data_IF_084107495680
#
_entry.id   IF_084107495680
#
_cell.length_a   1.000
_cell.length_b   1.000
_cell.length_c   1.000
_cell.angle_alpha   90.00
_cell.angle_beta   90.00
_cell.angle_gamma   90.00
#
_symmetry.space_group_name_H-M   'P 1'
#
loop_
_entity.id
_entity.type
_entity.pdbx_description
1 polymer ?
#
# COMPACT_ATOMS: atom_id res chain seq x y z
N UNK A 1 -2.36 -24.44 24.25
CA UNK A 1 -0.89 -24.34 23.61
C UNK A 1 -1.62 -22.51 23.43
N UNK A 2 -1.11 -21.66 23.27
CA UNK A 2 -1.22 -20.17 23.37
C UNK A 2 -0.98 -20.13 21.29
N UNK A 3 -1.67 -20.09 20.81
CA UNK A 3 -1.51 -19.54 19.33
C UNK A 3 -0.46 -18.41 19.39
N UNK A 4 0.56 -18.43 18.83
CA UNK A 4 1.55 -17.39 18.65
C UNK A 4 0.84 -16.44 17.88
N UNK A 5 0.01 -15.15 17.42
CA UNK A 5 0.14 -14.59 16.43
C UNK A 5 1.11 -14.44 15.60
N UNK A 6 1.15 -14.98 14.52
CA UNK A 6 1.86 -14.84 13.68
C UNK A 6 2.13 -13.32 12.64
N UNK A 7 3.07 -12.85 11.87
CA UNK A 7 2.60 -11.59 11.34
C UNK A 7 3.55 -12.10 9.71
N UNK A 8 2.79 -11.79 8.84
CA UNK A 8 3.53 -11.67 7.63
C UNK A 8 4.17 -10.52 6.68
N UNK A 9 5.29 -10.64 6.21
CA UNK A 9 6.00 -9.00 6.02
C UNK A 9 6.63 -9.61 5.04
N UNK A 10 6.08 -8.71 3.84
CA UNK A 10 6.07 -8.99 2.96
C UNK A 10 6.61 -7.78 1.50
N UNK A 11 7.61 -7.74 0.58
CA UNK A 11 8.08 -6.58 -0.11
C UNK A 11 8.47 -7.40 -1.46
N UNK A 12 9.12 -6.96 -2.62
CA UNK A 12 9.39 -6.58 -3.53
C UNK A 12 11.05 -6.24 -3.61
N UNK A 13 11.73 -7.58 -4.42
CA UNK A 13 13.37 -7.49 -4.25
C UNK A 13 13.90 -6.34 -5.33
N UNK A 14 14.21 -5.01 -5.26
CA UNK A 14 14.73 -4.13 -5.90
C UNK A 14 15.55 -4.73 -6.83
N UNK A 15 16.67 -5.63 -6.36
CA UNK A 15 17.49 -6.66 -7.78
C UNK A 15 17.41 -7.78 -8.35
N UNK A 16 16.25 -8.38 -7.86
CA UNK A 16 15.90 -9.95 -8.74
C UNK A 16 14.25 -9.55 -8.51
N UNK A 17 13.21 -8.49 -8.58
CA UNK A 17 12.47 -8.65 -8.81
C UNK A 17 11.16 -9.34 -8.49
N UNK A 18 11.80 -10.59 -7.44
CA UNK A 18 11.14 -11.45 -6.66
C UNK A 18 10.34 -11.00 -5.34
N UNK A 19 9.34 -11.21 -5.17
CA UNK A 19 8.19 -11.29 -4.21
C UNK A 19 9.38 -11.97 -2.66
N UNK A 20 9.16 -11.19 -1.92
CA UNK A 20 9.95 -11.86 -0.53
C UNK A 20 8.67 -11.96 0.63
N UNK A 21 8.51 -13.18 1.18
CA UNK A 21 7.36 -12.96 2.16
C UNK A 21 8.20 -13.99 2.65
N UNK A 22 8.14 -13.51 4.52
CA UNK A 22 8.32 -14.51 5.62
C UNK A 22 7.54 -14.39 6.48
N UNK A 23 7.16 -14.84 7.38
CA UNK A 23 6.21 -15.18 8.82
C UNK A 23 7.29 -15.31 10.00
N UNK A 24 7.11 -14.27 10.87
CA UNK A 24 7.43 -14.10 12.12
C UNK A 24 6.29 -13.96 13.44
N UNK A 25 6.79 -14.60 14.34
CA UNK A 25 5.90 -14.51 15.46
C UNK A 25 6.27 -13.55 16.39
N UNK A 26 4.99 -12.82 17.17
CA UNK A 26 5.54 -11.36 17.48
C UNK A 26 6.82 -11.41 18.47
N UNK A 27 6.98 -12.45 19.19
CA UNK A 27 8.15 -13.08 20.01
C UNK A 27 9.18 -12.56 19.35
N UNK A 28 9.48 -13.19 18.19
CA UNK A 28 10.98 -13.59 16.96
C UNK A 28 10.94 -11.95 16.79
N UNK A 29 9.55 -11.05 16.15
CA UNK A 29 9.71 -9.51 16.14
C UNK A 29 10.61 -8.89 17.37
N UNK A 30 9.80 -8.85 18.77
CA UNK A 30 10.35 -8.46 19.90
C UNK A 30 11.71 -8.60 20.43
N UNK A 31 12.02 -9.70 20.26
CA UNK A 31 13.79 -10.14 20.73
C UNK A 31 14.89 -9.61 19.93
N UNK A 32 14.88 -8.95 19.13
CA UNK A 32 15.83 -8.29 18.53
C UNK A 32 15.36 -7.60 16.98
N UNK A 33 16.32 -6.76 16.58
CA UNK A 33 16.11 -5.98 15.32
C UNK A 33 16.01 -7.50 13.96
N UNK A 34 14.86 -7.48 13.45
CA UNK A 34 14.18 -8.80 12.50
C UNK A 34 15.11 -8.17 10.57
N UNK A 35 16.25 -8.64 10.30
CA UNK A 35 16.32 -8.45 9.37
C UNK A 35 15.99 -9.72 8.29
N UNK A 36 15.23 -9.23 7.18
CA UNK A 36 14.89 -10.25 6.33
C UNK A 36 15.31 -10.26 4.92
N UNK A 37 16.20 -11.39 4.86
CA UNK A 37 17.35 -10.74 3.59
C UNK A 37 16.24 -11.37 2.46
N UNK A 38 16.61 -10.57 1.47
CA UNK A 38 16.25 -11.83 0.07
C UNK A 38 16.95 -12.96 -0.77
N UNK A 39 16.08 -13.72 -0.67
CA UNK A 39 17.15 -14.98 -1.30
C UNK A 39 18.13 -15.07 -2.06
N UNK A 40 18.42 -13.56 -3.09
CA UNK A 40 19.18 -13.39 -3.50
C UNK A 40 20.49 -12.64 -3.07
N UNK A 41 20.53 -12.46 -1.69
CA UNK A 41 21.57 -11.81 -0.69
C UNK A 41 21.77 -10.07 -1.36
N UNK A 42 20.71 -9.20 -2.21
CA UNK A 42 21.43 -8.34 -2.86
C UNK A 42 19.95 -6.72 -1.77
N UNK A 43 19.34 -7.28 -0.94
CA UNK A 43 17.85 -6.45 -0.22
C UNK A 43 17.74 -7.19 1.05
N UNK A 44 17.84 -6.43 1.98
CA UNK A 44 17.19 -6.64 3.32
C UNK A 44 15.60 -5.73 3.77
N UNK A 45 14.71 -6.72 4.07
CA UNK A 45 13.85 -5.93 5.01
C UNK A 45 14.09 -5.38 6.69
N UNK A 46 13.97 -5.01 7.19
CA UNK A 46 14.69 -4.92 8.65
C UNK A 46 12.99 -4.07 9.38
N UNK A 47 13.07 -4.62 10.16
CA UNK A 47 12.16 -4.23 11.36
C UNK A 47 12.53 -3.97 13.03
N UNK A 48 12.81 -2.95 13.49
CA UNK A 48 12.85 -2.74 14.70
C UNK A 48 11.55 -2.41 15.59
N UNK A 49 11.77 -3.04 16.39
CA UNK A 49 10.32 -2.66 17.64
C UNK A 49 10.91 -1.40 18.54
N UNK A 50 10.70 -0.69 18.71
CA UNK A 50 10.58 0.76 19.65
C UNK A 50 9.50 1.10 20.80
N UNK A 51 9.35 -0.01 21.27
CA UNK A 51 8.24 0.07 22.44
C UNK A 51 6.82 -0.08 22.23
N UNK A 52 6.40 1.57 21.84
CA UNK A 52 4.60 1.86 21.26
C UNK A 52 5.36 1.79 19.91
N UNK A 53 6.15 1.60 19.01
CA UNK A 53 6.30 2.07 17.76
C UNK A 53 7.18 0.90 17.39
N UNK A 54 6.78 0.81 16.15
CA UNK A 54 7.31 -0.27 15.06
C UNK A 54 8.06 0.65 14.03
N UNK A 55 9.56 0.38 13.55
CA UNK A 55 10.00 1.26 13.00
C UNK A 55 10.52 -0.10 11.43
N UNK A 56 10.37 0.11 10.22
CA UNK A 56 10.44 -0.65 8.91
C UNK A 56 11.63 -0.09 7.98
N UNK A 57 12.57 -0.11 7.63
CA UNK A 57 13.57 0.00 6.41
C UNK A 57 13.22 -1.05 5.55
N UNK A 58 12.90 -0.34 4.51
CA UNK A 58 12.41 -1.48 3.05
C UNK A 58 12.80 -1.06 1.86
N UNK A 59 13.51 -1.63 1.14
CA UNK A 59 14.30 -1.24 -0.09
C UNK A 59 12.99 -1.43 -1.31
N UNK A 60 12.74 0.07 -1.73
CA UNK A 60 11.67 0.04 -2.77
C UNK A 60 11.94 0.01 -3.94
N UNK A 61 11.39 -0.86 -5.19
CA UNK A 61 11.84 -1.29 -6.24
C UNK A 61 11.55 -0.37 -6.88
N UNK A 62 9.93 0.91 -6.87
CA UNK A 62 9.83 1.47 -7.98
C UNK A 62 11.03 2.49 -8.04
N UNK A 63 11.41 2.94 -6.69
CA UNK A 63 12.40 4.42 -6.72
C UNK A 63 13.88 4.27 -6.13
N UNK A 64 14.32 2.60 -6.42
CA UNK A 64 15.55 2.55 -6.20
C UNK A 64 15.92 2.56 -4.67
N UNK A 65 15.29 3.21 -3.55
CA UNK A 65 15.96 3.26 -2.81
C UNK A 65 15.35 3.10 -1.27
N UNK A 66 15.82 2.83 -0.09
CA UNK A 66 15.35 2.66 1.05
C UNK A 66 14.83 3.39 1.62
N UNK A 67 13.36 3.16 1.62
CA UNK A 67 12.74 3.58 2.91
C UNK A 67 12.12 3.49 4.29
N UNK A 68 12.49 3.93 5.28
CA UNK A 68 12.47 4.01 6.41
C UNK A 68 11.02 4.15 6.79
N UNK A 69 9.59 3.90 7.01
CA UNK A 69 8.59 3.60 8.09
C UNK A 69 8.10 3.64 9.22
N UNK A 70 7.20 4.45 10.28
CA UNK A 70 6.97 3.64 11.26
C UNK A 70 5.31 3.71 11.48
N UNK A 71 5.06 2.65 12.51
CA UNK A 71 4.08 2.75 12.83
C UNK A 71 3.69 2.41 14.05
N UNK A 72 2.39 1.90 14.49
CA UNK A 72 2.22 1.97 16.34
C UNK A 72 2.40 -0.11 16.24
N UNK A 73 2.59 -0.49 17.39
CA UNK A 73 2.81 -1.56 17.62
C UNK A 73 1.35 -2.08 17.94
N UNK A 74 0.68 -1.60 17.98
CA UNK A 74 -1.03 -1.83 17.72
C UNK A 74 -1.13 -2.55 16.25
N UNK A 75 -1.28 -1.29 15.70
CA UNK A 75 -1.49 -1.09 14.42
C UNK A 75 -0.86 -2.61 13.76
N UNK A 76 0.63 -2.46 13.97
CA UNK A 76 1.59 -3.69 13.50
C UNK A 76 0.98 -4.85 13.74
N UNK A 77 0.55 -5.03 15.02
CA UNK A 77 0.51 -6.58 15.60
C UNK A 77 -1.69 -6.86 15.59
N UNK A 78 -2.57 -6.31 15.01
CA UNK A 78 -3.88 -6.45 15.07
C UNK A 78 -3.99 -6.17 13.89
N UNK A 79 -3.23 -5.12 12.88
CA UNK A 79 -3.90 -4.98 11.47
C UNK A 79 -4.06 -6.17 10.53
N UNK A 80 -5.00 -6.36 9.94
CA UNK A 80 -4.97 -7.52 8.96
C UNK A 80 -4.13 -7.47 7.38
N UNK A 81 -4.01 -6.25 7.00
CA UNK A 81 -3.11 -5.53 6.28
C UNK A 81 -2.64 -3.90 6.62
N UNK A 82 -1.13 -4.12 6.54
CA UNK A 82 -0.71 -2.77 6.37
C UNK A 82 -0.16 -2.36 5.08
N UNK A 83 -0.36 -1.33 4.56
CA UNK A 83 0.77 -1.06 3.21
C UNK A 83 1.40 -0.01 3.49
N UNK A 84 2.97 -0.07 3.10
CA UNK A 84 3.53 1.38 2.96
C UNK A 84 4.06 1.85 1.81
N UNK A 85 3.41 2.86 1.50
CA UNK A 85 3.61 3.41 0.08
C UNK A 85 4.53 4.16 -0.10
N UNK A 86 5.32 4.12 -1.35
CA UNK A 86 6.51 5.12 -1.76
C UNK A 86 5.62 6.14 -2.40
N UNK A 87 6.28 7.35 -1.49
CA UNK A 87 5.63 8.59 -2.04
C UNK A 87 6.34 9.52 -3.35
N UNK A 88 7.20 8.51 -3.82
CA UNK A 88 7.30 9.33 -5.45
C UNK A 88 6.78 8.14 -6.54
N UNK A 89 6.40 6.87 -6.23
CA UNK A 89 5.88 6.43 -7.39
C UNK A 89 4.31 6.21 -7.09
N UNK A 90 3.88 6.21 -5.99
CA UNK A 90 2.44 6.19 -5.35
C UNK A 90 2.42 4.42 -5.21
N UNK A 91 3.09 3.31 -5.56
CA UNK A 91 2.94 2.11 -5.12
C UNK A 91 3.37 1.81 -3.85
N UNK A 92 3.33 0.76 -3.77
CA UNK A 92 3.23 0.04 -2.09
C UNK A 92 5.30 -0.61 -2.09
N UNK A 93 6.02 -0.46 -0.89
CA UNK A 93 6.93 -0.99 -1.01
C UNK A 93 7.12 -2.07 -0.11
N UNK A 94 5.90 -2.35 1.08
CA UNK A 94 6.10 -3.58 1.81
C UNK A 94 4.47 -3.64 2.23
N UNK A 95 4.40 -4.74 2.69
CA UNK A 95 2.99 -5.37 3.29
C UNK A 95 3.35 -5.79 4.91
N UNK A 96 2.35 -5.17 6.07
CA UNK A 96 2.65 -6.66 6.85
C UNK A 96 1.01 -6.57 7.43
N UNK A 97 0.99 -8.20 8.12
CA UNK A 97 -0.56 -8.56 8.71
C UNK A 97 -0.45 -10.08 8.49
N UNK A 98 -1.31 -10.10 8.24
CA UNK A 98 -2.14 -11.82 8.30
C UNK A 98 -1.69 -12.29 6.54
N UNK A 99 -1.34 -13.19 6.59
CA UNK A 99 -0.81 -14.13 5.81
C UNK A 99 -2.15 -13.71 3.90
N UNK A 100 -3.01 -14.19 3.90
CA UNK A 100 -3.87 -14.65 2.89
C UNK A 100 -3.55 -12.62 2.60
N UNK A 101 -4.33 -11.74 3.29
CA UNK A 101 -4.38 -9.83 3.00
C UNK A 101 -2.93 -9.50 2.38
N UNK A 102 -1.88 -10.27 2.88
CA UNK A 102 -0.42 -9.81 2.71
C UNK A 102 -0.64 -10.16 1.40
N UNK A 103 -0.53 -11.63 0.83
CA UNK A 103 -0.35 -12.19 -0.21
C UNK A 103 -1.43 -11.86 -1.46
N UNK A 104 -2.53 -11.76 -1.08
CA UNK A 104 -3.18 -10.62 -2.26
C UNK A 104 -2.69 -9.34 -2.23
N UNK A 105 -2.60 -8.38 -1.50
CA UNK A 105 -2.02 -7.31 -2.21
C UNK A 105 -0.22 -7.72 -2.55
N UNK A 106 0.54 -8.51 -2.20
CA UNK A 106 1.62 -8.66 -2.56
C UNK A 106 1.71 -9.21 -4.12
N UNK A 107 0.89 -9.74 -4.77
CA UNK A 107 -0.09 -10.56 -5.85
C UNK A 107 -0.29 -8.67 -7.04
N UNK A 108 -0.83 -7.79 -6.21
CA UNK A 108 -0.76 -7.05 -6.74
C UNK A 108 -0.33 -5.83 -6.97
N UNK A 109 1.37 -5.82 -6.18
CA UNK A 109 1.86 -5.26 -6.49
C UNK A 109 3.03 -5.74 -7.29
N UNK A 110 3.11 -7.23 -7.56
CA UNK A 110 3.86 -8.07 -8.95
C UNK A 110 3.24 -7.41 -9.80
N UNK A 111 1.53 -7.85 -10.45
CA UNK A 111 1.57 -7.24 -11.32
C UNK A 111 2.09 -6.18 -11.87
N UNK A 112 1.63 -4.93 -10.60
CA UNK A 112 2.29 -3.24 -10.99
C UNK A 112 3.73 -3.04 -11.20
N UNK A 113 4.27 -3.81 -10.89
CA UNK A 113 5.80 -4.00 -11.05
C UNK A 113 5.92 -4.27 -12.15
N UNK A 114 5.62 -6.01 -12.59
CA UNK A 114 5.67 -6.31 -13.78
C UNK A 114 5.15 -5.11 -15.62
N UNK A 115 4.35 -4.61 -14.95
CA UNK A 115 3.64 -3.34 -16.18
C UNK A 115 5.12 -2.06 -16.10
N UNK A 116 5.58 -1.74 -14.86
CA UNK A 116 6.59 -0.50 -14.66
C UNK A 116 7.44 -1.11 -15.92
N UNK A 117 8.16 -2.37 -15.52
CA UNK A 117 8.95 -3.02 -16.12
C UNK A 117 9.17 -2.75 -17.86
N UNK A 118 7.91 -3.06 -18.48
CA UNK A 118 7.59 -3.01 -19.75
C UNK A 118 7.35 -1.79 -19.89
N UNK A 119 6.97 -0.59 -19.12
CA UNK A 119 6.72 0.80 -19.56
C UNK A 119 8.16 1.44 -19.41
N UNK A 120 9.15 0.70 -19.08
CA UNK A 120 10.89 1.27 -19.44
C UNK A 120 11.52 1.12 -20.78
N UNK A 121 10.32 0.28 -21.47
CA UNK A 121 10.86 -0.45 -22.71
C UNK A 121 10.28 0.68 -23.81
N UNK A 122 9.09 1.40 -23.67
CA UNK A 122 8.43 2.00 -24.78
C UNK A 122 7.99 3.34 -23.94
N UNK A 123 8.06 4.25 -24.50
CA UNK A 123 7.81 5.91 -23.98
C UNK A 123 6.73 6.10 -22.57
N UNK A 124 7.29 6.25 -21.65
CA UNK A 124 6.57 6.74 -20.11
C UNK A 124 5.73 7.68 -20.63
N UNK A 125 4.26 7.05 -20.61
CA UNK A 125 3.47 7.67 -20.74
C UNK A 125 2.79 8.69 -19.25
N UNK A 126 1.73 9.17 -19.02
CA UNK A 126 1.50 10.18 -17.89
C UNK A 126 1.09 9.31 -16.36
N UNK A 127 0.81 8.31 -17.01
CA UNK A 127 0.34 7.15 -16.10
C UNK A 127 1.19 5.58 -16.45
N UNK A 128 0.67 4.92 -15.67
CA UNK A 128 1.57 3.60 -15.35
C UNK A 128 0.59 2.64 -16.42
N UNK A 129 -0.60 2.89 -16.49
CA UNK A 129 -1.53 2.16 -17.58
C UNK A 129 -2.45 3.11 -17.55
N UNK A 130 -2.51 3.70 -18.85
CA UNK A 130 -3.01 4.55 -19.41
C UNK A 130 -5.00 4.29 -19.16
N UNK A 131 -5.24 3.02 -19.28
CA UNK A 131 -6.30 2.52 -19.92
C UNK A 131 -7.10 2.25 -18.38
N UNK A 132 -6.30 1.95 -17.80
CA UNK A 132 -6.56 1.56 -16.01
C UNK A 132 -6.59 2.58 -15.07
N UNK A 133 -5.95 3.72 -15.25
CA UNK A 133 -6.40 4.74 -14.77
C UNK A 133 -7.29 5.59 -15.36
N UNK A 134 -7.94 5.67 -16.72
CA UNK A 134 -9.21 6.24 -17.45
C UNK A 134 -10.02 5.13 -16.75
N UNK A 135 -10.18 4.14 -16.55
CA UNK A 135 -11.30 3.13 -16.05
C UNK A 135 -11.70 3.78 -14.79
N UNK A 136 -10.91 3.60 -13.77
CA UNK A 136 -10.82 4.05 -12.44
C UNK A 136 -11.42 4.82 -12.36
N UNK A 137 -11.01 6.45 -13.15
CA UNK A 137 -11.68 7.77 -13.18
C UNK A 137 -13.37 7.64 -13.67
N UNK A 138 -12.98 6.77 -14.46
CA UNK A 138 -14.64 6.71 -14.98
C UNK A 138 -15.17 6.24 -13.70
N UNK A 139 -15.11 5.16 -13.09
CA UNK A 139 -15.84 4.63 -11.81
C UNK A 139 -15.72 5.99 -10.96
N UNK A 140 -14.66 6.53 -10.41
CA UNK A 140 -14.86 7.79 -9.53
C UNK A 140 -15.84 8.57 -9.59
N UNK A 141 -15.73 9.14 -11.11
CA UNK A 141 -16.44 9.92 -11.60
C UNK A 141 -18.58 9.99 -11.27
N UNK A 142 -18.66 8.30 -11.67
CA UNK A 142 -20.03 8.00 -11.65
C UNK A 142 -20.16 8.18 -10.25
N UNK A 143 -19.30 7.66 -8.98
CA UNK A 143 -19.67 7.83 -7.79
C UNK A 143 -20.06 9.36 -7.02
N UNK A 144 -18.96 9.97 -7.31
CA UNK A 144 -18.96 11.59 -7.62
C UNK A 144 -20.28 12.12 -7.49
N UNK A 145 -21.05 11.75 -8.85
CA UNK A 145 -22.11 12.26 -9.52
C UNK A 145 -23.66 11.65 -8.69
N UNK A 146 -23.69 10.39 -8.01
CA UNK A 146 -24.33 10.22 -7.26
C UNK A 146 -24.12 10.40 -5.93
N UNK A 147 -23.58 11.61 -5.46
CA UNK A 147 -22.83 11.90 -4.11
C UNK A 147 -22.61 10.82 -3.13
N UNK A 148 -21.55 10.07 -3.65
CA UNK A 148 -21.52 8.72 -2.70
C UNK A 148 -20.29 8.86 -2.30
N UNK A 149 -19.58 9.99 -2.50
CA UNK A 149 -18.15 10.26 -1.60
C UNK A 149 -18.32 11.36 -0.62
N UNK A 150 -17.89 10.45 0.89
CA UNK A 150 -18.38 11.26 1.85
C UNK A 150 -17.01 11.20 2.76
N UNK A 151 -17.06 12.31 4.18
CA UNK A 151 -16.03 11.89 4.85
C UNK A 151 -16.54 11.10 6.17
N UNK A 152 -16.32 10.46 7.55
CA UNK A 152 -15.94 10.21 8.52
C UNK A 152 -16.42 11.75 9.33
N UNK A 153 -15.82 12.96 8.85
CA UNK A 153 -16.18 14.07 9.71
C UNK A 153 -17.62 14.25 9.35
N UNK A 154 -18.48 14.06 8.40
CA UNK A 154 -19.30 14.41 8.15
C UNK A 154 -19.55 15.44 6.81
N UNK A 155 -18.19 15.60 6.29
CA UNK A 155 -18.27 16.91 5.00
C UNK A 155 -18.65 15.50 3.95
N UNK A 156 -19.02 16.27 2.78
CA UNK A 156 -18.97 15.89 1.56
C UNK A 156 -18.12 16.55 0.77
N UNK A 157 -17.81 17.51 0.54
CA UNK A 157 -16.31 18.07 0.16
C UNK A 157 -14.72 17.44 -0.02
N UNK A 158 -14.59 17.43 -1.04
CA UNK A 158 -13.58 16.72 -1.63
C UNK A 158 -12.71 17.10 -2.33
N UNK A 159 -11.27 16.93 -2.51
CA UNK A 159 -10.47 17.42 -3.49
C UNK A 159 -9.87 15.81 -3.97
N UNK A 160 -9.51 16.12 -5.87
CA UNK A 160 -8.41 14.96 -6.31
C UNK A 160 -7.23 15.03 -6.55
N UNK A 161 -6.85 14.64 -6.62
CA UNK A 161 -5.08 14.59 -6.75
C UNK A 161 -4.91 12.95 -7.39
N UNK A 162 -4.44 13.39 -9.14
CA UNK A 162 -4.14 12.06 -9.52
C UNK A 162 -2.57 11.74 -9.60
N UNK A 163 -1.92 10.88 -9.20
CA UNK A 163 -0.30 10.30 -9.18
C UNK A 163 -0.30 9.29 -10.43
N UNK A 164 0.99 9.19 -10.83
CA UNK A 164 1.12 8.09 -11.88
C UNK A 164 0.62 6.87 -11.34
N UNK A 165 0.47 6.45 -10.88
CA UNK A 165 0.07 5.36 -10.48
C UNK A 165 -1.40 5.27 -9.17
N UNK A 166 -1.94 6.04 -8.93
CA UNK A 166 -3.04 6.46 -7.86
C UNK A 166 -3.78 7.36 -7.75
N UNK A 167 -5.10 7.49 -7.04
CA UNK A 167 -5.84 8.91 -7.31
C UNK A 167 -5.90 8.85 -5.57
N UNK A 168 -5.56 10.38 -5.15
CA UNK A 168 -5.52 10.55 -3.89
C UNK A 168 -6.70 11.31 -3.60
N UNK A 169 -7.93 11.10 -2.76
CA UNK A 169 -8.97 11.90 -2.64
C UNK A 169 -8.80 12.76 -1.49
N UNK A 170 -9.38 14.02 -1.24
CA UNK A 170 -8.73 14.63 0.37
C UNK A 170 -10.08 15.47 0.79
N UNK A 171 -10.47 15.08 1.77
CA UNK A 171 -11.56 15.52 2.37
C UNK A 171 -11.35 17.38 2.61
N UNK A 172 -11.81 18.19 1.92
CA UNK A 172 -11.70 19.44 1.77
C UNK A 172 -11.35 20.18 3.80
N UNK A 173 -12.43 19.65 4.46
CA UNK A 173 -12.78 20.00 5.76
C UNK A 173 -11.98 19.73 6.88
N UNK A 174 -11.41 18.43 6.99
CA UNK A 174 -10.38 17.96 8.11
C UNK A 174 -9.19 17.66 7.32
N UNK A 175 -8.92 17.75 6.03
CA UNK A 175 -7.41 17.60 5.26
C UNK A 175 -7.41 15.69 5.37
N UNK A 176 -8.35 14.95 5.74
CA UNK A 176 -8.11 13.46 5.77
C UNK A 176 -7.96 12.68 4.27
N UNK A 177 -6.81 11.99 3.81
CA UNK A 177 -6.83 11.71 2.83
C UNK A 177 -7.38 9.92 2.34
N UNK A 178 -8.04 10.05 1.38
CA UNK A 178 -7.73 8.08 1.26
C UNK A 178 -7.55 8.12 -0.42
N UNK A 179 -6.37 6.71 -0.26
CA UNK A 179 -5.55 7.02 -1.56
C UNK A 179 -6.48 5.58 -2.11
N UNK A 180 -6.79 5.79 -4.02
CA UNK A 180 -7.47 4.69 -4.28
C UNK A 180 -5.95 4.15 -6.27
N UNK A 181 -5.73 3.27 -5.69
CA UNK A 181 -4.69 2.49 -6.38
C UNK A 181 -5.67 2.33 -8.14
N UNK A 182 -4.87 2.59 -9.12
CA UNK A 182 -4.96 3.19 -10.64
C UNK A 182 -3.88 2.38 -11.35
N UNK A 183 -3.28 0.99 -10.72
CA UNK A 183 -2.52 0.53 -11.31
C UNK A 183 -2.67 -0.75 -12.27
N UNK A 184 -3.43 -1.52 -11.82
CA UNK A 184 -3.94 -2.69 -12.51
C UNK A 184 -5.40 -3.36 -12.64
N UNK A 185 -5.32 -4.05 -13.48
CA UNK A 185 -7.21 -4.16 -13.81
C UNK A 185 -7.85 -4.42 -12.53
N UNK A 186 -7.02 -5.36 -11.58
CA UNK A 186 -8.01 -5.43 -10.23
C UNK A 186 -8.20 -4.39 -9.48
N UNK A 187 -7.68 -3.01 -9.86
CA UNK A 187 -7.73 -1.50 -8.97
C UNK A 187 -9.20 -1.42 -9.81
N UNK A 188 -9.65 -1.40 -10.94
CA UNK A 188 -10.71 -1.23 -11.78
C UNK A 188 -11.90 -2.34 -11.04
N UNK A 189 -11.64 -3.07 -10.58
CA UNK A 189 -12.55 -4.48 -10.21
C UNK A 189 -13.15 -3.86 -8.50
N UNK A 190 -11.97 -3.18 -8.35
CA UNK A 190 -12.23 -2.55 -6.73
C UNK A 190 -13.14 -1.60 -6.67
N UNK A 191 -12.80 -0.99 -7.42
CA UNK A 191 -13.76 0.38 -7.78
C UNK A 191 -15.23 0.17 -8.31
N UNK A 192 -15.07 -0.85 -9.07
CA UNK A 192 -16.25 -1.43 -10.68
C UNK A 192 -17.04 -1.72 -8.90
N UNK A 193 -18.30 -1.57 -9.02
CA UNK A 193 -19.52 -1.92 -8.18
C UNK A 193 -19.34 -1.01 -6.76
N UNK A 194 -18.85 -0.29 -6.19
CA UNK A 194 -18.37 0.45 -5.25
C UNK A 194 -19.48 1.76 -5.13
N UNK A 195 -20.53 1.59 -4.71
CA UNK A 195 -21.44 2.85 -4.45
C UNK A 195 -21.21 4.30 -3.67
N UNK A 196 -20.65 3.86 -3.05
CA UNK A 196 -19.97 5.08 -1.82
C UNK A 196 -18.63 5.08 -1.14
N UNK A 197 -17.90 5.77 -1.31
CA UNK A 197 -16.13 6.05 -0.77
C UNK A 197 -16.54 6.85 0.52
N UNK A 198 -15.60 6.24 1.28
CA UNK A 198 -15.60 6.94 2.70
C UNK A 198 -14.22 7.23 3.01
N UNK A 199 -14.01 8.83 2.78
CA UNK A 199 -12.48 9.24 3.47
C UNK A 199 -13.00 8.70 4.70
N UNK A 200 -11.82 8.48 5.28
CA UNK A 200 -11.06 8.12 6.81
C UNK A 200 -10.51 9.23 7.69
N UNK A 201 -11.43 10.08 7.98
CA UNK A 201 -11.06 11.64 8.93
C UNK A 201 -10.09 10.46 10.35
N UNK A 202 -9.36 11.55 10.59
CA UNK A 202 -8.78 11.66 11.88
C UNK A 202 -9.79 11.76 12.84
N UNK A 203 -10.31 11.39 13.72
CA UNK A 203 -11.41 11.31 14.92
C UNK A 203 -10.23 11.81 15.97
N UNK A 204 -10.64 13.18 15.94
CA UNK A 204 -10.37 14.16 16.71
C UNK A 204 -10.91 13.13 18.61
N UNK A 205 -10.66 11.86 19.02
CA UNK A 205 -10.75 11.85 20.50
C UNK A 205 -9.50 11.90 21.47
#
# INVERSE_FOLDING_TARGET
MEEQSKRTLAYLCPSCHQSVAVERTVFQLAASANELPCPCGKSALRVEMMGDRVRLTVPCLSCGRDHTVTCSTQAFLHQKVLAFSCAQSGLDCCYVGEEGPVFAALQRLEAAADKLERAEGEEKGAFLDELVMHEVLSELKEIAQRDGISCTCGSHRWKLQVNYSSIDLFCADCGAAMRIPAATDNDIDDICCKTKLVIRGKKEG
#
